data_IF_066612857498
#
_entry.id   IF_066612857498
#
_cell.length_a   1.000
_cell.length_b   1.000
_cell.length_c   1.000
_cell.angle_alpha   90.00
_cell.angle_beta   90.00
_cell.angle_gamma   90.00
#
_symmetry.space_group_name_H-M   'P 1'
#
loop_
_entity.id
_entity.type
_entity.pdbx_description
1 polymer ?
#
# COMPACT_ATOMS: atom_id res chain seq x y z
N UNK A 1 10.40 -6.87 -10.07
CA UNK A 1 11.00 -5.08 -9.88
C UNK A 1 10.91 -4.77 -8.61
N UNK A 2 11.86 -4.35 -7.87
CA UNK A 2 11.97 -4.44 -6.65
C UNK A 2 11.20 -3.20 -6.14
N UNK A 3 11.09 -2.98 -4.60
CA UNK A 3 9.81 -1.85 -3.92
C UNK A 3 11.11 -0.46 -4.32
N UNK A 4 12.05 -0.68 -4.18
CA UNK A 4 13.26 0.62 -4.66
C UNK A 4 13.03 0.96 -5.99
N UNK A 5 13.35 -0.17 -6.84
CA UNK A 5 12.82 0.54 -7.68
C UNK A 5 11.76 1.10 -8.41
N UNK A 6 10.59 0.85 -8.06
CA UNK A 6 9.60 1.34 -8.41
C UNK A 6 9.95 2.63 -7.86
N UNK A 7 10.11 3.28 -6.21
CA UNK A 7 9.97 4.16 -5.70
C UNK A 7 11.20 5.04 -6.83
N UNK A 8 12.15 4.63 -7.23
CA UNK A 8 13.46 5.58 -8.11
C UNK A 8 12.56 6.17 -9.39
N UNK A 9 11.67 5.30 -9.70
CA UNK A 9 10.82 5.64 -11.14
C UNK A 9 10.10 6.91 -10.45
N UNK A 10 9.05 6.71 -9.45
CA UNK A 10 8.52 7.37 -9.30
C UNK A 10 8.81 8.95 -8.85
N UNK A 11 10.13 8.79 -8.50
CA UNK A 11 10.43 9.76 -8.06
C UNK A 11 11.58 10.81 -9.14
N UNK A 12 11.71 9.70 -9.95
CA UNK A 12 12.28 10.44 -11.25
C UNK A 12 10.89 10.70 -12.17
N UNK A 13 9.64 10.46 -11.93
CA UNK A 13 8.69 11.08 -12.85
C UNK A 13 7.87 12.31 -12.25
N UNK A 14 7.92 12.15 -10.83
CA UNK A 14 7.98 13.75 -10.18
C UNK A 14 8.94 14.65 -10.30
N UNK A 15 10.07 13.84 -10.30
CA UNK A 15 11.07 15.55 -10.79
C UNK A 15 11.02 15.99 -12.01
N UNK A 16 10.14 15.10 -12.88
CA UNK A 16 9.82 15.29 -14.69
C UNK A 16 8.76 16.24 -14.58
N UNK A 17 8.29 15.92 -14.07
CA UNK A 17 6.38 16.74 -13.67
C UNK A 17 6.75 17.94 -12.86
N UNK A 18 7.82 18.46 -12.12
CA UNK A 18 8.50 19.44 -11.84
C UNK A 18 9.04 20.61 -12.61
N UNK A 19 9.78 19.95 -13.58
CA UNK A 19 10.28 20.55 -13.92
C UNK A 19 9.43 20.80 -15.63
N UNK A 20 8.79 19.91 -16.12
CA UNK A 20 7.41 20.63 -17.35
C UNK A 20 6.48 21.62 -16.10
N UNK A 21 6.49 21.63 -15.26
CA UNK A 21 5.74 22.37 -15.03
C UNK A 21 6.44 24.22 -14.57
N UNK A 22 7.35 23.80 -14.28
CA UNK A 22 8.53 25.64 -14.12
C UNK A 22 8.51 25.65 -15.50
N UNK A 23 8.95 24.82 -16.53
CA UNK A 23 8.56 25.35 -17.90
C UNK A 23 7.71 26.03 -18.50
N UNK A 24 6.51 25.64 -18.02
CA UNK A 24 5.08 26.02 -18.34
C UNK A 24 5.06 27.23 -17.43
N UNK A 25 5.29 27.48 -16.46
CA UNK A 25 5.47 28.91 -15.42
C UNK A 25 5.91 29.46 -16.02
N UNK A 26 7.42 29.44 -16.79
CA UNK A 26 8.13 30.21 -16.89
C UNK A 26 7.83 31.28 -18.53
N UNK A 27 7.35 30.07 -19.87
CA UNK A 27 6.49 30.23 -20.32
C UNK A 27 5.47 30.84 -20.52
N UNK A 28 4.77 31.07 -19.80
CA UNK A 28 3.44 31.79 -19.12
C UNK A 28 4.33 32.90 -18.46
N UNK A 29 5.08 33.48 -17.70
CA UNK A 29 5.88 34.19 -17.35
C UNK A 29 6.97 35.18 -18.52
N UNK A 30 6.82 34.88 -19.54
CA UNK A 30 7.48 35.35 -20.77
C UNK A 30 6.97 36.61 -21.48
N UNK A 31 6.95 37.87 -20.95
CA UNK A 31 6.46 39.14 -21.17
C UNK A 31 5.30 39.94 -20.23
N UNK A 32 5.41 38.97 -19.01
CA UNK A 32 5.30 40.12 -17.56
C UNK A 32 6.27 40.01 -16.60
N UNK A 33 7.37 40.76 -17.61
CA UNK A 33 8.73 40.79 -16.10
C UNK A 33 8.55 41.69 -15.98
N UNK A 34 7.80 42.66 -14.21
CA UNK A 34 8.18 43.23 -13.92
C UNK A 34 8.82 43.57 -12.62
N UNK A 35 9.44 42.80 -12.24
CA UNK A 35 10.50 42.84 -10.89
C UNK A 35 12.04 42.38 -11.29
N UNK A 36 12.32 42.81 -12.31
CA UNK A 36 13.57 42.45 -12.72
C UNK A 36 14.58 41.08 -12.58
N UNK A 37 13.55 39.98 -11.74
CA UNK A 37 14.42 38.21 -11.55
C UNK A 37 13.94 37.89 -12.76
N UNK A 38 14.60 37.28 -13.64
CA UNK A 38 14.67 36.35 -14.40
C UNK A 38 13.82 35.09 -13.21
N UNK A 39 12.79 34.46 -13.83
CA UNK A 39 12.40 33.22 -13.20
C UNK A 39 13.62 32.41 -13.65
N UNK A 40 14.14 31.42 -12.55
CA UNK A 40 14.85 30.40 -12.44
C UNK A 40 14.85 29.06 -13.05
N UNK A 41 15.33 28.95 -13.52
CA UNK A 41 15.51 27.21 -14.86
C UNK A 41 15.45 26.30 -13.78
N UNK A 42 14.33 25.40 -13.42
CA UNK A 42 14.87 24.36 -12.61
C UNK A 42 15.34 23.25 -13.57
N UNK A 43 16.15 22.91 -13.12
CA UNK A 43 17.12 21.68 -13.67
C UNK A 43 16.74 20.35 -13.16
N UNK A 44 16.60 19.26 -14.09
CA UNK A 44 16.29 17.78 -13.45
C UNK A 44 17.61 17.51 -12.44
N UNK A 45 16.91 16.54 -11.32
CA UNK A 45 17.76 16.33 -10.37
C UNK A 45 18.67 14.98 -10.91
N UNK A 46 19.84 14.87 -10.72
CA UNK A 46 20.88 13.87 -10.46
C UNK A 46 20.47 12.63 -10.53
N UNK A 47 20.93 11.38 -11.02
CA UNK A 47 20.34 10.15 -10.45
C UNK A 47 20.31 9.69 -9.21
N UNK A 48 21.81 9.91 -8.91
CA UNK A 48 22.27 9.85 -7.49
C UNK A 48 21.19 10.77 -6.27
N UNK A 49 20.94 11.65 -6.38
CA UNK A 49 19.95 12.12 -5.42
C UNK A 49 18.18 11.60 -5.67
N UNK A 50 17.86 10.95 -7.00
CA UNK A 50 16.82 10.58 -7.18
C UNK A 50 16.67 9.22 -5.95
N UNK A 51 17.78 8.29 -6.36
CA UNK A 51 18.18 7.42 -5.89
C UNK A 51 18.33 7.64 -3.88
N UNK A 52 18.82 8.71 -3.43
CA UNK A 52 18.34 8.82 -2.24
C UNK A 52 17.38 9.39 -1.52
N UNK A 53 16.54 10.32 -1.82
CA UNK A 53 14.88 10.43 -1.90
C UNK A 53 14.51 8.93 -2.22
N UNK A 54 14.56 8.36 -2.65
CA UNK A 54 14.06 6.55 -2.88
C UNK A 54 14.30 6.06 -1.45
N UNK A 55 15.15 6.10 -1.50
CA UNK A 55 16.02 5.04 -0.10
C UNK A 55 15.64 5.45 0.88
N UNK A 56 15.43 7.16 1.52
CA UNK A 56 14.80 7.58 2.06
C UNK A 56 13.42 7.47 2.73
N UNK A 57 12.95 7.73 1.23
CA UNK A 57 11.22 7.27 1.26
C UNK A 57 10.91 5.59 1.58
N UNK A 58 11.73 4.83 1.48
CA UNK A 58 11.96 3.39 1.08
C UNK A 58 12.07 3.18 2.94
N UNK A 59 12.98 3.50 3.88
CA UNK A 59 13.56 3.58 4.98
C UNK A 59 12.38 4.44 6.04
N UNK A 60 11.58 4.98 5.29
CA UNK A 60 10.37 5.79 6.42
C UNK A 60 9.07 5.26 6.20
N UNK A 61 9.22 4.17 5.08
CA UNK A 61 7.63 3.46 4.76
C UNK A 61 8.12 1.98 5.61
N UNK A 62 9.63 1.81 6.00
CA UNK A 62 9.61 0.63 6.57
C UNK A 62 9.33 1.10 8.25
N UNK A 63 9.32 1.82 8.51
CA UNK A 63 9.70 2.17 9.86
C UNK A 63 8.55 2.45 10.20
N UNK A 64 7.52 3.36 9.32
CA UNK A 64 6.29 3.34 9.39
C UNK A 64 5.51 2.08 9.73
N UNK A 65 5.90 0.69 8.81
CA UNK A 65 5.19 -0.12 8.73
C UNK A 65 5.64 -1.40 10.28
N UNK A 66 6.96 -1.10 10.59
CA UNK A 66 7.38 -1.50 11.77
C UNK A 66 6.66 -1.32 12.92
N UNK A 67 6.00 0.32 12.95
CA UNK A 67 5.15 1.39 14.00
C UNK A 67 3.89 0.55 14.23
N UNK A 68 3.59 1.02 15.66
CA UNK A 68 2.10 0.58 15.73
C UNK A 68 1.16 0.74 14.67
N UNK A 69 0.66 2.04 14.08
CA UNK A 69 -0.38 2.00 13.40
C UNK A 69 0.15 1.20 12.23
N UNK A 70 1.07 1.05 11.43
CA UNK A 70 1.76 -0.20 10.43
C UNK A 70 1.23 -1.63 11.20
N UNK A 71 1.45 -1.74 12.08
CA UNK A 71 1.38 -3.35 12.40
C UNK A 71 0.24 -3.42 12.61
N UNK A 72 -1.13 -1.92 13.10
CA UNK A 72 -2.46 -1.85 13.39
C UNK A 72 -3.47 -2.34 11.90
N UNK A 73 -2.78 -1.36 10.85
CA UNK A 73 -3.47 -1.42 9.87
C UNK A 73 -3.35 -2.62 8.63
N UNK A 74 -1.96 -3.42 9.04
CA UNK A 74 -1.44 -4.64 8.80
C UNK A 74 -2.80 -5.76 9.32
N UNK A 75 -2.42 -5.43 11.09
CA UNK A 75 -4.01 -6.67 11.32
C UNK A 75 -5.37 -6.17 10.68
N UNK A 76 -5.38 -5.21 10.86
CA UNK A 76 -7.01 -5.20 9.82
C UNK A 76 -6.96 -5.91 8.75
N UNK A 77 -5.85 -5.54 8.23
CA UNK A 77 -5.93 -6.43 6.33
C UNK A 77 -5.90 -7.82 6.67
N UNK A 78 -5.22 -7.58 7.66
CA UNK A 78 -5.20 -9.47 7.85
C UNK A 78 -6.48 -10.04 8.38
N UNK A 79 -7.19 -9.55 8.49
CA UNK A 79 -8.81 -9.59 9.16
C UNK A 79 -9.49 -9.63 8.42
N UNK A 80 -9.66 -8.60 7.53
CA UNK A 80 -10.75 -8.60 6.55
C UNK A 80 -10.14 -9.29 5.39
N UNK A 81 -8.96 -10.07 5.01
CA UNK A 81 -8.47 -10.99 4.24
C UNK A 81 -9.23 -12.55 4.85
N UNK A 82 -9.11 -12.38 5.93
CA UNK A 82 -9.61 -13.96 6.70
C UNK A 82 -11.32 -13.81 6.51
N UNK A 83 -11.93 -12.83 7.03
CA UNK A 83 -13.29 -12.36 6.53
C UNK A 83 -13.75 -12.96 5.02
N UNK A 84 -13.23 -11.86 4.33
CA UNK A 84 -13.59 -12.29 2.72
C UNK A 84 -13.14 -13.80 2.48
N UNK A 85 -11.93 -14.81 2.83
CA UNK A 85 -12.26 -16.16 3.03
C UNK A 85 -13.55 -16.77 3.48
N UNK A 86 -13.61 -16.68 4.68
CA UNK A 86 -14.74 -17.17 5.33
C UNK A 86 -16.50 -17.19 4.36
N UNK A 87 -16.54 -16.00 3.58
CA UNK A 87 -17.50 -15.92 2.95
C UNK A 87 -17.54 -16.58 2.03
N UNK A 88 -16.40 -16.62 1.51
CA UNK A 88 -16.26 -17.38 0.26
C UNK A 88 -16.24 -18.70 0.17
N UNK A 89 -16.11 -19.71 1.29
CA UNK A 89 -16.38 -20.63 2.08
C UNK A 89 -17.63 -21.03 2.20
N UNK A 90 -17.84 -20.25 3.01
CA UNK A 90 -19.61 -20.47 3.16
C UNK A 90 -20.55 -20.42 2.33
N UNK A 91 -20.33 -19.23 0.98
CA UNK A 91 -20.80 -19.87 0.30
C UNK A 91 -20.96 -21.31 -0.49
N UNK A 92 -19.68 -21.68 -0.58
CA UNK A 92 -19.29 -22.78 -1.20
C UNK A 92 -20.17 -23.66 -0.36
N UNK A 93 -19.63 -23.54 0.91
CA UNK A 93 -20.77 -24.90 1.87
C UNK A 93 -22.44 -24.66 1.88
N UNK A 94 -22.61 -23.45 1.56
CA UNK A 94 -23.84 -23.23 1.08
C UNK A 94 -24.61 -24.22 -0.14
N UNK A 95 -23.20 -24.16 -1.36
CA UNK A 95 -24.03 -24.54 -2.26
C UNK A 95 -23.52 -25.98 -2.13
N UNK A 96 -22.96 -26.64 -1.91
CA UNK A 96 -22.54 -28.02 -1.20
C UNK A 96 -23.45 -28.85 -0.84
N UNK A 97 -24.11 -28.00 0.20
CA UNK A 97 -25.13 -28.39 1.48
C UNK A 97 -26.63 -28.54 0.24
N UNK A 98 -26.90 -27.68 -0.75
CA UNK A 98 -27.84 -28.33 -2.05
C UNK A 98 -27.59 -29.00 -2.83
N UNK A 99 -26.38 -29.14 -2.79
CA UNK A 99 -25.84 -30.70 -3.94
C UNK A 99 -25.92 -31.98 -2.99
N UNK A 100 -26.21 -32.16 -1.71
CA UNK A 100 -26.13 -33.28 -0.95
C UNK A 100 -24.21 -33.81 -1.18
N UNK A 101 -23.29 -32.95 -1.04
CA UNK A 101 -22.24 -33.01 -1.12
C UNK A 101 -21.76 -34.23 0.39
N UNK A 102 -21.00 -35.13 0.48
CA UNK A 102 -20.47 -35.98 1.36
C UNK A 102 -20.55 -35.52 2.72
N UNK A 103 -20.07 -36.24 3.72
CA UNK A 103 -19.78 -35.75 5.43
C UNK A 103 -18.23 -35.58 5.11
N UNK A 104 -17.58 -36.09 4.23
CA UNK A 104 -16.17 -35.96 4.63
C UNK A 104 -15.68 -34.42 3.85
N UNK A 105 -16.61 -34.13 2.85
CA UNK A 105 -15.96 -32.95 2.43
C UNK A 105 -16.57 -31.64 3.23
N UNK A 106 -17.69 -31.72 3.98
CA UNK A 106 -18.31 -30.98 4.86
C UNK A 106 -18.02 -30.79 6.13
N UNK A 107 -17.00 -31.94 6.27
CA UNK A 107 -16.26 -31.97 7.41
C UNK A 107 -15.24 -31.00 7.25
N UNK A 108 -14.07 -31.25 5.98
CA UNK A 108 -13.17 -30.23 5.36
C UNK A 108 -13.79 -28.79 5.23
N UNK A 109 -14.52 -28.58 4.92
CA UNK A 109 -15.76 -27.25 4.88
C UNK A 109 -15.42 -26.43 6.61
N UNK A 110 -15.48 -27.16 7.34
CA UNK A 110 -15.94 -26.59 8.74
C UNK A 110 -14.26 -26.46 9.58
N UNK A 111 -13.05 -27.59 8.82
CA UNK A 111 -12.20 -26.99 9.24
C UNK A 111 -11.45 -25.98 8.39
N UNK A 112 -11.75 -25.89 7.28
CA UNK A 112 -11.32 -24.24 6.84
C UNK A 112 -12.09 -23.22 7.51
N UNK A 113 -13.07 -23.49 7.70
CA UNK A 113 -14.33 -22.05 8.09
C UNK A 113 -13.18 -21.70 9.47
N UNK A 114 -13.12 -22.86 10.14
CA UNK A 114 -12.59 -22.65 11.96
C UNK A 114 -11.06 -22.23 11.62
N UNK A 115 -10.86 -22.78 10.84
CA UNK A 115 -9.19 -22.36 10.48
C UNK A 115 -9.26 -20.45 10.37
N UNK A 116 -10.08 -20.22 9.46
CA UNK A 116 -10.13 -18.96 8.77
C UNK A 116 -11.17 -17.79 10.14
N UNK A 117 -12.04 -18.23 10.95
CA UNK A 117 -12.39 -18.02 12.37
C UNK A 117 -11.56 -17.12 13.19
N UNK A 118 -10.14 -18.39 13.36
CA UNK A 118 -8.64 -18.48 13.98
C UNK A 118 -8.03 -17.65 13.54
N UNK A 119 -7.98 -17.39 12.61
CA UNK A 119 -6.92 -15.92 12.03
C UNK A 119 -7.72 -14.93 11.85
N UNK A 120 -9.11 -14.97 11.72
CA UNK A 120 -9.65 -13.26 12.08
C UNK A 120 -9.20 -12.86 13.60
N UNK A 121 -9.78 -14.20 14.52
CA UNK A 121 -9.79 -13.35 16.15
C UNK A 121 -7.56 -12.97 15.99
N UNK A 122 -6.89 -14.31 15.89
CA UNK A 122 -5.72 -13.62 15.76
C UNK A 122 -5.56 -12.18 15.50
N UNK A 123 -6.02 -12.23 13.91
CA UNK A 123 -6.33 -10.44 13.46
C UNK A 123 -6.66 -9.62 14.52
N UNK A 124 -7.47 -9.87 15.19
CA UNK A 124 -8.08 -8.81 16.10
C UNK A 124 -7.12 -8.72 17.42
N UNK A 125 -6.87 -9.59 17.92
CA UNK A 125 -5.42 -9.68 19.26
C UNK A 125 -4.57 -8.85 18.60
N UNK A 126 -4.33 -9.33 17.41
CA UNK A 126 -2.47 -8.25 17.17
C UNK A 126 -3.25 -7.02 17.09
N UNK A 127 -3.73 -6.42 16.45
CA UNK A 127 -4.77 -5.30 16.21
C UNK A 127 -4.88 -4.75 17.61
N UNK A 128 -5.62 -4.97 18.64
CA UNK A 128 -6.07 -4.63 20.05
C UNK A 128 -4.09 -4.49 20.65
N UNK A 129 -3.11 -5.38 20.54
CA UNK A 129 -1.49 -5.07 20.87
C UNK A 129 -1.43 -4.15 20.32
N UNK A 130 -1.46 -3.69 19.34
CA UNK A 130 -0.69 -2.54 18.16
C UNK A 130 -1.30 -1.73 19.28
N UNK A 131 -2.58 -0.95 19.97
CA UNK A 131 -3.01 -0.29 20.39
C UNK A 131 -2.63 0.10 21.52
N UNK A 132 -2.08 -0.96 22.03
CA UNK A 132 -1.80 -1.08 23.98
C UNK A 132 -0.51 -0.85 23.79
N UNK A 133 0.45 -0.51 24.09
CA UNK A 133 1.86 -0.16 23.77
C UNK A 133 2.31 -0.16 24.96
#
# INVERSE_FOLDING_TARGET
MSELERLIDLEASADAARVTLAERELSRSRGVAWSGMTPEHQVPCPPETLRKRAQARLAARQAWRAGADGAFVTAVGRCQAAARQAFTTAERARAGASREEPAEWRLQVLDELSAQARALAAGVRQARRALTP
#
